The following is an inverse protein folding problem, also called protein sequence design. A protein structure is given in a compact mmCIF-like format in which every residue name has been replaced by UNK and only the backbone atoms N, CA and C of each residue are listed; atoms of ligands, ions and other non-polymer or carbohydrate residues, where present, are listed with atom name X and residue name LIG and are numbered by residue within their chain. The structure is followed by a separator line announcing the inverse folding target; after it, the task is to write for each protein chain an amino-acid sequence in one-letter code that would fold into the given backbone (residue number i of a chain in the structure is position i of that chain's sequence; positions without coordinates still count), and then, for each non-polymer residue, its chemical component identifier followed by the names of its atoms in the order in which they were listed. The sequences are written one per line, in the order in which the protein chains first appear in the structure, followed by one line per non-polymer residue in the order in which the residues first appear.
data_IF_787660571709
#
_entry.id   IF_787660571709
#
_cell.length_a   1.000
_cell.length_b   1.000
_cell.length_c   1.000
_cell.angle_alpha   90.00
_cell.angle_beta   90.00
_cell.angle_gamma   90.00
#
_symmetry.space_group_name_H-M   'P 1'
#
loop_
_entity.id
_entity.type
_entity.pdbx_description
1 polymer ?
#
# COMPACT_ATOMS: atom_id res chain seq x y z
N UNK A 1 -9.63 -24.83 7.63
CA UNK A 1 -10.62 -22.94 7.22
C UNK A 1 -10.08 -22.19 8.25
N UNK A 2 -9.88 -20.91 7.25
CA UNK A 2 -9.15 -20.06 7.84
C UNK A 2 -9.79 -18.32 7.39
N UNK A 3 -9.80 -17.64 8.26
CA UNK A 3 -10.53 -16.42 8.43
C UNK A 3 -9.36 -15.35 8.59
N UNK A 4 -9.85 -14.61 7.00
CA UNK A 4 -9.16 -13.45 6.75
C UNK A 4 -9.25 -12.17 7.19
N UNK A 5 -9.00 -10.79 7.96
CA UNK A 5 -9.59 -9.34 7.87
C UNK A 5 -8.69 -8.94 6.94
N UNK A 6 -9.27 -7.67 6.65
CA UNK A 6 -8.72 -6.76 5.52
C UNK A 6 -8.57 -5.40 6.13
N UNK A 7 -7.19 -4.43 5.79
CA UNK A 7 -6.98 -3.30 6.85
C UNK A 7 -6.76 -2.59 5.23
N UNK A 8 -7.22 -0.86 5.51
CA UNK A 8 -7.08 -0.40 4.26
C UNK A 8 -5.84 0.61 4.71
N UNK A 9 -5.10 1.21 3.92
CA UNK A 9 -3.87 2.08 3.89
C UNK A 9 -3.81 2.51 2.81
N UNK A 10 -2.86 3.88 2.60
CA UNK A 10 -2.28 4.31 2.20
C UNK A 10 -0.65 4.42 1.88
N UNK A 11 0.18 4.38 0.73
CA UNK A 11 1.38 4.79 0.89
C UNK A 11 1.64 5.43 -0.36
N UNK A 12 3.17 6.45 0.14
CA UNK A 12 3.55 7.12 -0.81
C UNK A 12 5.20 6.39 -1.36
N UNK A 13 5.30 7.16 -2.30
CA UNK A 13 7.09 7.25 -2.59
C UNK A 13 7.24 8.08 -3.60
N UNK A 14 8.57 8.23 -4.02
CA UNK A 14 9.12 9.59 -4.27
C UNK A 14 9.23 8.66 -6.03
N UNK A 15 9.91 7.34 -5.89
CA UNK A 15 10.76 6.53 -6.35
C UNK A 15 10.02 5.80 -7.42
N UNK A 16 8.83 5.55 -6.70
CA UNK A 16 7.54 4.74 -8.13
C UNK A 16 6.41 4.05 -7.09
N UNK A 17 5.49 3.24 -8.20
CA UNK A 17 4.49 2.73 -7.46
C UNK A 17 5.02 1.42 -6.67
N UNK A 18 5.75 0.63 -7.08
CA UNK A 18 6.17 -0.47 -6.47
C UNK A 18 7.06 -0.14 -4.84
N UNK A 19 7.69 1.17 -4.90
CA UNK A 19 8.45 1.26 -3.59
C UNK A 19 7.56 2.06 -2.71
N UNK A 20 6.35 2.24 -3.32
CA UNK A 20 4.65 2.90 -2.57
C UNK A 20 4.52 1.74 -1.56
N UNK A 21 4.27 0.46 -2.51
CA UNK A 21 3.60 -0.73 -1.71
C UNK A 21 4.44 -1.49 -1.06
N UNK A 22 5.99 -1.94 -1.54
CA UNK A 22 6.57 -2.02 -0.81
C UNK A 22 6.48 -1.51 0.70
N UNK A 23 6.65 -0.47 0.61
CA UNK A 23 6.79 0.62 1.97
C UNK A 23 5.48 0.32 3.20
N UNK A 24 4.63 0.48 2.00
CA UNK A 24 3.01 0.09 3.11
C UNK A 24 3.52 -1.14 3.52
N UNK A 25 3.40 -1.82 2.87
CA UNK A 25 3.69 -3.48 3.30
C UNK A 25 4.42 -3.37 4.16
N UNK A 26 5.46 -3.42 4.50
CA UNK A 26 6.58 -3.17 5.50
C UNK A 26 6.21 -2.84 6.96
N UNK A 27 5.69 -1.26 6.67
CA UNK A 27 5.28 -0.77 7.89
C UNK A 27 3.72 -1.57 8.28
N UNK A 28 2.47 -1.92 7.79
CA UNK A 28 2.05 -2.78 8.09
C UNK A 28 2.42 -4.29 8.99
N UNK A 29 2.82 -4.84 8.26
CA UNK A 29 4.21 -5.68 8.92
C UNK A 29 4.62 -5.56 10.13
N UNK A 30 4.53 -4.48 10.65
CA UNK A 30 5.67 -4.52 11.70
C UNK A 30 4.71 -4.65 12.84
N UNK A 31 3.09 -4.68 12.71
CA UNK A 31 2.34 -4.52 13.44
C UNK A 31 0.68 -5.65 13.32
N UNK A 32 1.04 -6.31 11.99
CA UNK A 32 0.10 -6.70 11.45
C UNK A 32 1.10 -8.37 11.31
N UNK A 33 0.54 -8.81 11.73
CA UNK A 33 0.72 -10.84 10.95
C UNK A 33 0.40 -11.80 9.73
N UNK A 34 0.88 -11.69 9.96
CA UNK A 34 0.24 -13.38 8.82
C UNK A 34 -0.27 -12.41 7.08
N UNK A 35 0.26 -11.37 7.09
CA UNK A 35 0.39 -10.97 5.62
C UNK A 35 0.10 -11.98 4.23
N UNK A 36 -0.89 -12.18 3.78
CA UNK A 36 -0.90 -12.76 2.30
C UNK A 36 -1.01 -12.08 1.34
N UNK A 37 -1.44 -11.13 1.12
CA UNK A 37 -1.31 -10.16 0.00
C UNK A 37 -1.94 -9.34 -0.12
N UNK A 38 -2.41 -8.57 -0.81
CA UNK A 38 -2.87 -7.04 -1.29
C UNK A 38 -3.31 -6.65 -2.52
N UNK A 39 -4.46 -5.56 -2.23
CA UNK A 39 -5.18 -4.86 -4.12
C UNK A 39 -5.01 -3.92 -3.14
N UNK A 40 -4.36 -3.28 -5.14
CA UNK A 40 -4.15 -1.89 -5.40
C UNK A 40 -5.69 -1.55 -5.93
N UNK A 41 -6.29 -0.47 -4.86
CA UNK A 41 -7.45 -0.08 -5.24
C UNK A 41 -7.30 0.98 -6.36
N UNK A 42 -6.12 1.61 -5.85
CA UNK A 42 -6.41 3.28 -6.35
C UNK A 42 -4.56 3.81 -6.50
N UNK A 43 -4.68 4.44 -7.89
CA UNK A 43 -3.30 5.09 -7.85
C UNK A 43 -2.86 5.96 -8.22
N UNK A 44 -2.52 7.20 -7.80
CA UNK A 44 -2.23 8.65 -7.94
C UNK A 44 -1.26 9.29 -7.89
N UNK A 45 -0.71 10.22 -8.60
CA UNK A 45 0.43 10.90 -8.81
C UNK A 45 0.29 12.71 -8.59
N UNK A 46 1.06 13.13 -7.34
CA UNK A 46 1.02 14.17 -6.73
C UNK A 46 1.78 14.81 -7.75
N UNK A 47 1.43 16.17 -8.34
CA UNK A 47 2.87 16.64 -9.77
C UNK A 47 2.49 18.00 -9.26
N UNK A 48 4.03 18.41 -9.25
CA UNK A 48 4.05 20.13 -9.68
C UNK A 48 3.21 21.01 -10.88
N UNK A 49 3.47 22.27 -10.77
CA UNK A 49 2.82 22.87 -11.29
C UNK A 49 3.04 22.71 -12.81
N UNK A 50 4.12 22.40 -13.49
CA UNK A 50 4.76 21.72 -14.28
C UNK A 50 4.22 20.78 -15.20
N UNK A 51 3.76 19.59 -14.37
CA UNK A 51 3.27 18.52 -14.17
C UNK A 51 4.29 17.48 -14.15
N UNK A 52 5.52 17.64 -13.41
CA UNK A 52 6.40 16.60 -13.34
C UNK A 52 5.73 16.06 -12.05
N UNK A 53 5.63 14.26 -11.87
CA UNK A 53 5.74 13.87 -11.00
C UNK A 53 6.54 14.08 -9.58
N UNK A 54 5.45 14.49 -8.56
CA UNK A 54 6.31 14.63 -7.13
C UNK A 54 6.69 13.38 -6.41
N UNK A 55 5.18 13.14 -6.72
CA UNK A 55 5.28 11.76 -5.68
C UNK A 55 4.51 10.69 -6.09
N UNK A 56 4.18 9.47 -5.99
CA UNK A 56 3.28 8.49 -6.60
C UNK A 56 2.86 7.35 -5.36
N UNK A 57 1.30 7.77 -5.02
CA UNK A 57 0.44 7.52 -4.35
C UNK A 57 -0.12 6.18 -4.63
N UNK A 58 -0.38 5.29 -3.29
CA UNK A 58 -1.21 4.05 -3.86
C UNK A 58 -2.30 3.61 -2.58
N UNK A 59 -3.18 3.44 -3.09
CA UNK A 59 -4.29 3.60 -1.63
C UNK A 59 -4.62 1.63 -1.96
N UNK A 60 -4.28 0.61 -0.80
CA UNK A 60 -4.35 -0.92 -0.96
C UNK A 60 -5.26 -0.95 0.29
N UNK A 61 -6.20 -2.12 -0.12
CA UNK A 61 -6.22 -3.19 0.81
C UNK A 61 -5.33 -4.76 1.47
N UNK A 62 -5.19 -4.46 2.68
CA UNK A 62 -3.92 -5.69 2.84
C UNK A 62 -4.98 -6.76 3.56
N UNK A 63 -4.93 -7.78 2.73
CA UNK A 63 -5.12 -9.45 3.85
C UNK A 63 -4.42 -9.63 4.74
N UNK A 64 -4.66 -10.04 5.22
CA UNK A 64 -3.94 -10.89 6.98
C UNK A 64 -4.73 -12.46 7.18
N UNK A 65 -4.21 -13.32 7.56
CA UNK A 65 -4.73 -14.14 8.41
C UNK A 65 -5.53 -13.87 10.04
N UNK A 66 -6.28 -14.32 10.36
CA UNK A 66 -6.74 -14.64 11.73
C UNK A 66 -6.76 -15.72 12.52
N UNK A 67 -6.03 -15.96 13.50
CA UNK A 67 -5.99 -16.89 14.05
C UNK A 67 -7.15 -16.66 15.34
#
# INVERSE_FOLDING_TARGET
MSVTKVIELSASSERGIEDAVKHGLGKASATVKNIKGAWINEIKVATNDDGSIREWRVNMRINFVVD
#
